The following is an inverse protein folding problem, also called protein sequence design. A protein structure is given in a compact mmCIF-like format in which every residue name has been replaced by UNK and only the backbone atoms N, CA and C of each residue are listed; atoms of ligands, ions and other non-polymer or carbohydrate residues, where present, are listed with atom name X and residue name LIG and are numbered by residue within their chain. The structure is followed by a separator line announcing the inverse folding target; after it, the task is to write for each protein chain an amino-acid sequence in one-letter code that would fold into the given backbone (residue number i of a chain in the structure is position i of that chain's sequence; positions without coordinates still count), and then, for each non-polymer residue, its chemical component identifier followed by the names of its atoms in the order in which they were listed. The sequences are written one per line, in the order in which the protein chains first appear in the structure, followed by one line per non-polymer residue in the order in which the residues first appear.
data_IF_196046187611
#
_entry.id   IF_196046187611
#
_cell.length_a   1.000
_cell.length_b   1.000
_cell.length_c   1.000
_cell.angle_alpha   90.00
_cell.angle_beta   90.00
_cell.angle_gamma   90.00
#
_symmetry.space_group_name_H-M   'P 1'
#
loop_
_entity.id
_entity.type
_entity.pdbx_description
1 polymer ?
#
# COMPACT_ATOMS: atom_id res chain seq x y z
N UNK A 1 -2.51 -7.69 1.83
CA UNK A 1 -3.28 -8.64 1.06
C UNK A 1 -3.57 -10.07 2.13
N UNK A 2 -3.65 -10.46 2.84
CA UNK A 2 -3.70 -11.56 3.79
C UNK A 2 -4.95 -11.47 4.55
N UNK A 3 -5.26 -10.00 5.38
CA UNK A 3 -6.12 -9.59 5.81
C UNK A 3 -7.78 -9.06 5.28
N UNK A 4 -7.17 -8.90 3.74
CA UNK A 4 -8.30 -8.70 2.71
C UNK A 4 -8.85 -9.94 2.39
N UNK A 5 -8.03 -10.76 2.48
CA UNK A 5 -8.95 -12.22 2.09
C UNK A 5 -9.53 -13.09 3.28
N UNK A 6 -8.83 -12.75 4.64
CA UNK A 6 -9.42 -13.15 5.50
C UNK A 6 -10.66 -12.79 5.96
N UNK A 7 -10.87 -11.04 6.02
CA UNK A 7 -12.28 -10.38 5.91
C UNK A 7 -13.67 -10.53 4.85
N UNK A 8 -12.58 -11.45 3.75
CA UNK A 8 -13.53 -11.84 2.66
C UNK A 8 -14.23 -12.74 3.12
N UNK A 9 -13.72 -13.48 3.89
CA UNK A 9 -14.36 -15.04 4.15
C UNK A 9 -14.91 -16.02 2.76
N UNK A 10 -14.18 -16.00 2.28
CA UNK A 10 -14.95 -16.76 0.89
C UNK A 10 -16.21 -15.92 -0.18
N UNK A 11 -16.62 -14.89 0.76
CA UNK A 11 -18.19 -14.39 0.51
C UNK A 11 -18.03 -14.13 -1.23
N UNK A 12 -16.94 -13.62 -1.90
CA UNK A 12 -16.52 -13.24 -3.10
C UNK A 12 -15.33 -14.03 -3.49
N UNK A 13 -15.69 -13.91 -5.04
CA UNK A 13 -14.15 -14.74 -5.49
C UNK A 13 -13.29 -13.48 -5.50
N UNK A 14 -12.33 -13.76 -5.17
CA UNK A 14 -10.83 -12.95 -5.12
C UNK A 14 -9.91 -12.90 -6.46
N UNK A 15 -9.83 -11.36 -7.17
CA UNK A 15 -9.20 -11.35 -8.02
C UNK A 15 -7.83 -10.11 -8.05
N UNK A 16 -7.12 -10.40 -7.81
CA UNK A 16 -5.82 -9.59 -8.06
C UNK A 16 -5.55 -9.19 -9.45
N UNK A 17 -5.24 -7.73 -9.57
CA UNK A 17 -5.07 -7.25 -11.22
C UNK A 17 -3.82 -6.18 -10.96
N UNK A 18 -2.62 -6.78 -11.26
CA UNK A 18 -1.62 -5.79 -11.49
C UNK A 18 0.04 -6.35 -11.40
N UNK A 19 0.84 -5.82 -12.33
CA UNK A 19 2.22 -6.51 -12.06
C UNK A 19 2.77 -6.56 -10.82
N UNK A 20 2.85 -5.61 -10.07
CA UNK A 20 3.26 -5.81 -8.30
C UNK A 20 2.45 -6.37 -7.36
N UNK A 21 1.28 -6.51 -7.72
CA UNK A 21 0.60 -7.49 -7.05
C UNK A 21 1.17 -8.83 -7.10
N UNK A 22 1.35 -9.11 -8.69
CA UNK A 22 1.75 -10.31 -9.38
C UNK A 22 2.43 -10.99 -8.45
N UNK A 23 3.86 -9.94 -8.94
CA UNK A 23 5.29 -10.17 -8.19
C UNK A 23 5.31 -10.14 -6.59
N UNK A 24 4.38 -9.69 -5.94
CA UNK A 24 4.69 -9.61 -4.39
C UNK A 24 3.42 -11.21 -3.74
N UNK A 25 2.96 -11.66 -4.95
CA UNK A 25 2.05 -13.11 -4.44
C UNK A 25 2.98 -14.29 -4.94
N UNK A 26 3.84 -13.40 -6.17
CA UNK A 26 4.47 -14.99 -6.46
C UNK A 26 5.86 -15.44 -5.62
N UNK A 27 6.40 -14.16 -4.97
CA UNK A 27 7.33 -14.09 -3.98
C UNK A 27 6.85 -14.53 -2.64
N UNK A 28 6.05 -14.26 -2.18
CA UNK A 28 4.94 -14.90 -1.14
C UNK A 28 4.81 -16.55 -1.10
N UNK A 29 4.27 -16.72 -2.02
CA UNK A 29 3.70 -18.00 -2.49
C UNK A 29 5.35 -19.07 -2.57
N UNK A 30 6.25 -18.68 -3.23
CA UNK A 30 7.50 -19.23 -2.86
C UNK A 30 8.15 -19.24 -1.43
N UNK A 31 7.96 -18.57 -0.43
CA UNK A 31 8.24 -18.46 0.63
C UNK A 31 7.21 -19.05 1.27
N UNK A 32 6.04 -19.68 1.01
CA UNK A 32 4.80 -20.24 2.02
C UNK A 32 4.11 -19.19 2.36
N UNK A 33 4.21 -18.36 2.41
CA UNK A 33 3.89 -17.03 3.07
C UNK A 33 2.02 -16.65 2.77
N UNK A 34 1.84 -16.97 2.00
CA UNK A 34 0.37 -17.34 1.12
C UNK A 34 0.12 -18.43 0.30
N UNK A 35 -0.84 -18.61 0.24
CA UNK A 35 -1.39 -20.05 -0.83
C UNK A 35 -2.26 -19.47 -2.06
N UNK A 36 -1.78 -19.10 -3.12
CA UNK A 36 -2.51 -18.64 -4.28
C UNK A 36 -3.80 -19.33 -4.70
N UNK A 37 -3.79 -20.26 -4.31
CA UNK A 37 -4.86 -21.46 -4.62
C UNK A 37 -6.21 -21.14 -5.31
N UNK A 38 -6.75 -19.73 -3.50
CA UNK A 38 -7.80 -19.53 -3.94
C UNK A 38 -8.18 -18.32 -4.16
N UNK A 39 -7.30 -17.79 -5.03
CA UNK A 39 -7.81 -16.62 -5.74
C UNK A 39 -6.92 -16.48 -7.23
N UNK A 40 -7.46 -15.92 -7.75
CA UNK A 40 -7.02 -15.35 -9.45
C UNK A 40 -6.10 -14.50 -9.32
N UNK A 41 -4.45 -14.28 -9.58
CA UNK A 41 -3.63 -13.14 -9.84
C UNK A 41 -3.49 -12.87 -11.39
N UNK A 42 -4.12 -11.93 -11.64
CA UNK A 42 -3.58 -11.63 -13.35
C UNK A 42 -2.66 -10.24 -13.16
N UNK A 43 -1.87 -10.30 -14.01
CA UNK A 43 -0.58 -9.27 -15.26
C UNK A 43 -0.61 -8.58 -15.90
N UNK A 44 -0.82 -9.71 -16.81
CA UNK A 44 -1.20 -9.40 -18.56
C UNK A 44 -2.52 -8.93 -18.93
N UNK A 45 -1.87 -7.83 -19.74
CA UNK A 45 -3.14 -6.66 -20.03
C UNK A 45 -4.48 -7.80 -20.60
N UNK A 46 -4.54 -8.37 -21.53
CA UNK A 46 -5.27 -9.74 -21.76
C UNK A 46 -6.47 -10.60 -21.24
N UNK A 47 -5.66 -10.92 -19.93
CA UNK A 47 -5.90 -11.42 -18.57
C UNK A 47 -6.99 -11.11 -17.68
N UNK A 48 -6.17 -9.52 -17.40
CA UNK A 48 -7.11 -8.13 -16.89
C UNK A 48 -8.30 -8.08 -17.50
N UNK A 49 -7.87 -8.21 -18.65
CA UNK A 49 -9.66 -7.58 -19.58
C UNK A 49 -10.85 -8.64 -19.48
N UNK A 50 -9.98 -9.66 -19.67
CA UNK A 50 -10.94 -10.96 -19.26
C UNK A 50 -11.44 -11.21 -17.88
N UNK A 51 -10.61 -11.01 -16.66
CA UNK A 51 -11.59 -10.92 -15.90
C UNK A 51 -12.42 -10.07 -15.20
N UNK A 52 -11.66 -8.84 -15.57
CA UNK A 52 -13.10 -7.36 -15.42
C UNK A 52 -13.90 -7.58 -16.06
N UNK A 53 -14.02 -8.23 -17.52
CA UNK A 53 -15.63 -8.73 -18.24
C UNK A 53 -16.63 -9.26 -17.46
N UNK A 54 -15.57 -10.56 -16.52
CA UNK A 54 -16.33 -11.49 -15.82
C UNK A 54 -17.29 -11.16 -15.05
N UNK A 55 -16.06 -10.14 -14.28
CA UNK A 55 -16.79 -9.55 -12.72
C UNK A 55 -17.82 -8.15 -13.02
N UNK A 56 -17.57 -7.82 -13.96
CA UNK A 56 -18.59 -6.67 -14.29
C UNK A 56 -20.27 -7.19 -14.63
N UNK A 57 -20.23 -8.67 -15.51
CA UNK A 57 -21.64 -9.30 -14.97
C UNK A 57 -22.01 -9.55 -13.95
N UNK A 58 -21.05 -9.76 -13.15
CA UNK A 58 -21.12 -10.69 -12.29
C UNK A 58 -20.92 -9.88 -10.63
N UNK A 59 -21.07 -8.47 -10.15
CA UNK A 59 -20.24 -7.63 -9.33
C UNK A 59 -20.20 -8.31 -8.32
N UNK A 60 -21.35 -8.34 -7.61
CA UNK A 60 -21.69 -9.07 -6.30
C UNK A 60 -21.06 -10.20 -5.64
N UNK A 61 -20.39 -11.01 -7.07
CA UNK A 61 -19.74 -12.43 -6.77
C UNK A 61 -18.00 -12.09 -6.31
N UNK A 62 -17.52 -11.02 -6.89
CA UNK A 62 -16.18 -10.29 -7.00
C UNK A 62 -15.72 -9.52 -5.95
N UNK A 63 -14.77 -10.03 -5.36
CA UNK A 63 -13.55 -8.23 -4.55
C UNK A 63 -12.79 -8.05 -5.78
N UNK A 64 -12.56 -7.56 -6.31
CA UNK A 64 -11.34 -6.71 -6.61
C UNK A 64 -10.11 -6.16 -6.14
N UNK A 65 -8.87 -6.81 -6.38
CA UNK A 65 -7.87 -5.99 -5.71
C UNK A 65 -6.85 -5.87 -6.32
N UNK A 66 -6.92 -4.55 -6.58
CA UNK A 66 -5.97 -4.15 -7.87
C UNK A 66 -4.60 -2.83 -7.15
N UNK A 67 -3.78 -2.38 -8.68
CA UNK A 67 -3.03 -1.77 -8.06
C UNK A 67 -3.71 0.18 -9.02
N UNK A 68 -2.41 0.69 -8.26
CA UNK A 68 -2.67 1.95 -8.90
C UNK A 68 -3.62 3.18 -7.61
N UNK A 69 -2.98 2.90 -6.88
CA UNK A 69 -4.11 3.53 -5.86
C UNK A 69 -3.31 4.99 -5.75
N UNK A 70 -1.88 5.14 -6.34
CA UNK A 70 -1.79 6.26 -6.17
C UNK A 70 -1.96 7.60 -7.14
N UNK A 71 -2.72 6.66 -8.30
CA UNK A 71 -2.94 7.27 -10.20
C UNK A 71 -2.18 7.51 -10.56
N UNK A 72 -1.28 6.59 -10.48
CA UNK A 72 -0.40 6.11 -12.21
C UNK A 72 -0.95 5.41 -13.07
N UNK A 73 -0.87 6.25 -14.13
CA UNK A 73 -1.74 6.33 -15.38
C UNK A 73 -2.05 4.76 -15.71
N UNK A 74 -0.49 4.22 -15.59
CA UNK A 74 -0.60 2.95 -16.26
C UNK A 74 -0.97 1.60 -15.13
N UNK A 75 -1.63 1.90 -14.35
CA UNK A 75 -2.19 0.85 -13.06
C UNK A 75 -3.30 0.56 -13.35
N UNK A 76 -3.65 -0.59 -12.64
CA UNK A 76 -5.21 -1.23 -13.42
C UNK A 76 -6.48 0.15 -12.88
N UNK A 77 -6.30 0.46 -12.17
CA UNK A 77 -7.14 1.00 -10.54
C UNK A 77 -7.90 2.61 -12.06
N UNK A 78 -6.37 3.28 -12.32
CA UNK A 78 -6.61 4.26 -12.95
C UNK A 78 -7.28 4.05 -14.74
N UNK A 79 -6.67 2.85 -14.90
CA UNK A 79 -7.17 2.74 -16.49
C UNK A 79 -9.05 2.17 -16.16
N UNK A 80 -9.26 1.39 -15.11
CA UNK A 80 -10.77 1.03 -15.06
C UNK A 80 -11.87 2.37 -15.09
N UNK A 81 -10.89 3.27 -14.01
CA UNK A 81 -11.50 4.33 -13.70
C UNK A 81 -11.93 5.79 -15.57
N UNK A 82 -10.90 5.25 -16.19
CA UNK A 82 -10.94 5.67 -17.28
C UNK A 82 -11.74 5.42 -18.65
N UNK A 83 -12.02 4.01 -17.99
CA UNK A 83 -12.97 2.80 -19.69
C UNK A 83 -12.30 2.33 -20.24
N UNK A 84 -10.86 2.24 -19.74
CA UNK A 84 -9.62 1.51 -20.63
C UNK A 84 -10.14 -0.26 -20.58
N UNK A 85 -10.84 -0.48 -19.72
CA UNK A 85 -11.21 -1.71 -19.71
C UNK A 85 -12.37 -2.59 -19.66
N UNK A 86 -13.37 -3.64 -20.12
CA UNK A 86 -14.58 -4.03 -20.06
C UNK A 86 -14.77 -3.66 -18.50
N UNK A 87 -14.90 -2.40 -17.82
CA UNK A 87 -15.88 -2.62 -16.38
C UNK A 87 -15.93 -1.26 -16.09
N UNK A 88 -17.56 -0.90 -16.57
CA UNK A 88 -17.71 0.20 -16.19
C UNK A 88 -17.96 0.07 -14.46
N UNK A 89 -17.77 1.50 -13.80
CA UNK A 89 -18.32 1.64 -12.68
C UNK A 89 -20.36 2.01 -12.30
N UNK A 90 -20.43 0.97 -11.55
CA UNK A 90 -21.74 1.55 -11.28
C UNK A 90 -21.77 2.06 -10.01
N UNK A 91 -22.80 3.21 -9.62
CA UNK A 91 -23.39 3.36 -9.10
C UNK A 91 -23.65 2.69 -7.31
N UNK A 92 -23.20 3.33 -6.64
CA UNK A 92 -23.38 2.50 -4.96
C UNK A 92 -22.18 1.30 -5.03
N UNK A 93 -21.36 1.25 -5.98
CA UNK A 93 -19.78 0.32 -5.69
C UNK A 93 -19.28 1.08 -4.90
N UNK A 94 -18.12 0.72 -4.31
CA UNK A 94 -17.38 0.88 -3.07
C UNK A 94 -15.69 0.83 -3.16
N UNK A 95 -14.93 1.44 -3.82
CA UNK A 95 -13.52 1.74 -3.86
C UNK A 95 -12.61 1.91 -2.86
N UNK A 96 -11.83 0.82 -1.98
CA UNK A 96 -10.82 1.25 -0.15
C UNK A 96 -9.80 1.50 -1.22
N UNK A 97 -9.05 2.37 -0.75
CA UNK A 97 -8.06 2.98 -1.05
C UNK A 97 -7.15 2.35 0.37
N UNK A 98 -6.55 1.56 0.40
CA UNK A 98 -5.82 1.03 1.16
C UNK A 98 -4.69 0.96 1.78
N UNK A 99 -3.66 2.26 1.23
CA UNK A 99 -2.91 2.88 1.33
C UNK A 99 -2.69 4.10 1.71
N UNK A 100 -2.06 5.06 2.15
CA UNK A 100 -1.73 6.53 2.11
C UNK A 100 -0.76 7.20 1.07
N UNK A 101 -1.56 7.95 0.25
CA UNK A 101 -0.62 8.54 -0.82
C UNK A 101 0.67 9.03 -0.77
N UNK A 102 1.51 8.73 -1.33
CA UNK A 102 3.23 9.40 -1.12
C UNK A 102 3.03 11.15 -1.42
N UNK A 103 3.95 11.60 -0.34
CA UNK A 103 3.43 12.99 -0.24
C UNK A 103 4.07 13.93 -1.18
N UNK A 104 4.59 13.06 -2.77
CA UNK A 104 4.88 13.75 -4.09
C UNK A 104 3.76 14.15 -4.32
N UNK A 105 4.15 15.75 -5.25
CA UNK A 105 3.68 16.40 -5.69
C UNK A 105 2.06 15.75 -6.57
N UNK A 106 3.41 14.68 -7.61
CA UNK A 106 2.74 14.15 -9.33
C UNK A 106 1.87 13.28 -8.37
N UNK A 107 1.99 12.13 -7.12
CA UNK A 107 1.12 11.00 -6.70
C UNK A 107 -0.17 11.98 -5.95
N UNK A 108 -0.09 12.92 -5.51
CA UNK A 108 -1.31 13.56 -4.87
C UNK A 108 -2.19 13.75 -5.64
N UNK A 109 -1.39 15.11 -7.35
CA UNK A 109 -2.33 15.15 -8.10
C UNK A 109 -3.33 13.88 -8.99
N UNK A 110 -2.25 12.99 -8.94
CA UNK A 110 -2.60 11.72 -10.10
C UNK A 110 -3.84 11.25 -8.97
N UNK A 111 -3.66 10.69 -7.50
CA UNK A 111 -4.05 10.08 -6.70
C UNK A 111 -5.82 10.80 -6.48
N UNK A 112 -5.98 12.46 -6.55
CA UNK A 112 -6.87 13.09 -6.45
C UNK A 112 -7.63 13.18 -7.71
N UNK A 113 -7.34 13.20 -8.79
CA UNK A 113 -7.73 13.39 -9.60
C UNK A 113 -8.24 11.95 -10.31
N UNK A 114 -7.88 10.72 -10.18
CA UNK A 114 -8.22 9.27 -9.66
C UNK A 114 -9.37 9.51 -9.11
N UNK A 115 -9.46 9.77 -7.55
CA UNK A 115 -9.97 9.88 -6.64
C UNK A 115 -11.76 10.75 -7.43
N UNK A 116 -11.56 11.98 -7.43
CA UNK A 116 -12.47 12.79 -8.46
C UNK A 116 -12.82 12.13 -9.49
N UNK A 117 -12.43 11.35 -10.39
CA UNK A 117 -13.04 10.61 -11.26
C UNK A 117 -13.94 9.14 -11.09
N UNK A 118 -14.00 8.81 -9.68
CA UNK A 118 -14.22 7.78 -9.37
C UNK A 118 -15.31 8.37 -8.79
N UNK A 119 -15.72 9.26 -7.56
CA UNK A 119 -17.16 9.92 -7.25
C UNK A 119 -17.76 10.54 -8.24
N UNK A 120 -17.28 11.17 -9.39
CA UNK A 120 -17.84 11.36 -10.53
C UNK A 120 -19.03 10.33 -11.06
N UNK A 121 -18.40 9.18 -10.93
CA UNK A 121 -18.89 7.89 -11.34
C UNK A 121 -20.02 7.55 -10.41
N UNK A 122 -20.27 7.88 -9.76
CA UNK A 122 -21.22 7.32 -8.49
C UNK A 122 -20.70 6.46 -7.29
N UNK A 123 -18.94 5.93 -7.52
CA UNK A 123 -18.83 5.16 -6.45
C UNK A 123 -18.32 6.07 -5.29
N UNK A 124 -18.63 5.12 -4.45
CA UNK A 124 -18.30 5.12 -2.69
C UNK A 124 -16.83 5.02 -2.66
N UNK A 125 -16.14 6.11 -2.34
CA UNK A 125 -14.39 6.27 -2.21
C UNK A 125 -13.84 6.09 -0.91
N UNK A 126 -13.52 5.09 0.10
CA UNK A 126 -13.47 4.61 0.92
C UNK A 126 -11.81 5.25 1.43
N UNK A 127 -11.23 5.85 2.46
CA UNK A 127 -9.48 6.12 2.79
C UNK A 127 -9.70 6.17 4.21
N UNK A 128 -8.24 5.90 4.72
CA UNK A 128 -7.71 5.89 5.94
C UNK A 128 -7.71 4.02 6.59
N UNK A 129 -7.89 3.68 5.51
CA UNK A 129 -8.02 1.94 6.46
C UNK A 129 -6.82 1.65 6.02
N UNK A 130 -5.29 2.28 6.50
CA UNK A 130 -3.96 2.31 6.33
C UNK A 130 -3.42 1.93 7.82
N UNK A 131 -3.20 0.57 8.34
CA UNK A 131 -1.63 0.85 9.81
C UNK A 131 -0.55 1.15 8.88
N UNK A 132 -0.12 2.11 10.03
CA UNK A 132 1.46 2.42 9.51
C UNK A 132 2.61 1.46 9.30
N UNK A 133 3.34 1.08 8.75
CA UNK A 133 4.52 -0.17 8.59
C UNK A 133 5.87 0.31 9.57
N UNK A 134 5.43 1.59 10.13
CA UNK A 134 6.44 2.32 11.14
C UNK A 134 6.22 2.39 12.89
N UNK A 135 7.24 1.94 13.64
CA UNK A 135 6.84 2.05 14.99
C UNK A 135 6.78 3.40 15.27
N UNK A 136 5.76 3.66 15.92
CA UNK A 136 5.39 5.04 16.57
C UNK A 136 6.67 5.11 17.68
N UNK A 137 6.16 6.52 18.58
CA UNK A 137 7.48 7.11 19.20
C UNK A 137 8.01 6.05 20.32
N UNK A 138 6.69 5.24 21.13
CA UNK A 138 6.82 4.26 21.88
C UNK A 138 7.33 2.64 21.32
N UNK A 139 6.87 2.33 20.27
CA UNK A 139 7.33 1.13 19.84
C UNK A 139 9.18 1.28 19.38
N UNK A 140 9.72 2.87 19.16
CA UNK A 140 10.95 2.73 18.85
C UNK A 140 11.54 2.74 20.35
N UNK A 141 10.75 3.86 21.29
CA UNK A 141 11.35 3.60 23.14
C UNK A 141 11.79 2.23 23.17
N UNK A 142 10.45 1.00 23.17
CA UNK A 142 10.64 0.08 23.64
C UNK A 142 11.59 -0.72 22.80
N UNK A 143 12.26 -0.56 21.37
CA UNK A 143 13.58 -1.30 20.89
C UNK A 143 14.79 -0.60 21.25
N UNK A 144 14.62 0.22 21.74
CA UNK A 144 16.16 1.34 22.20
C UNK A 144 16.35 0.45 23.48
N UNK A 145 14.97 0.26 24.77
CA UNK A 145 15.59 -0.22 25.70
C UNK A 145 15.31 -1.92 25.39
N UNK A 146 15.21 -2.60 24.33
CA UNK A 146 15.66 -3.46 24.27
C UNK A 146 17.06 -3.79 24.05
N UNK A 147 17.82 -3.27 23.30
CA UNK A 147 18.80 -3.08 22.20
C UNK A 147 20.21 -2.94 23.59
N UNK A 148 19.80 -1.59 24.28
CA UNK A 148 20.40 -0.51 24.83
C UNK A 148 21.81 -0.48 24.34
N UNK A 149 21.62 0.32 23.27
CA UNK A 149 22.69 0.55 22.59
C UNK A 149 23.44 1.85 23.13
N UNK A 150 24.75 1.80 22.89
CA UNK A 150 25.68 3.22 23.31
C UNK A 150 25.25 4.05 22.72
N UNK A 151 25.37 4.05 21.30
CA UNK A 151 24.70 5.50 20.45
C UNK A 151 23.75 4.92 19.31
N UNK A 152 22.57 5.69 19.17
CA UNK A 152 21.93 6.01 17.87
C UNK A 152 22.54 6.62 17.12
N UNK A 153 21.99 6.28 15.40
CA UNK A 153 22.21 7.25 14.60
C UNK A 153 20.89 7.35 13.77
N UNK A 154 19.94 8.11 13.77
CA UNK A 154 18.67 8.09 13.41
C UNK A 154 18.79 7.80 11.61
N UNK A 155 17.70 7.22 11.16
CA UNK A 155 17.76 6.90 10.06
C UNK A 155 16.42 6.56 9.29
N UNK A 156 16.33 7.03 7.62
CA UNK A 156 15.07 6.19 6.89
C UNK A 156 13.92 7.45 7.14
N UNK A 157 13.98 8.62 7.31
CA UNK A 157 13.12 9.97 7.37
C UNK A 157 13.83 11.07 7.03
N UNK A 158 13.04 12.41 6.99
CA UNK A 158 13.82 13.76 6.81
C UNK A 158 14.17 14.04 8.13
N UNK A 159 15.15 15.61 8.07
CA UNK A 159 15.11 16.45 9.35
C UNK A 159 14.13 16.24 10.54
N UNK A 160 13.10 16.51 10.24
CA UNK A 160 12.23 16.42 11.98
C UNK A 160 11.66 15.09 12.51
N UNK A 161 11.99 13.87 11.45
CA UNK A 161 11.95 12.35 11.75
C UNK A 161 13.23 11.86 12.39
N UNK A 162 14.56 12.54 12.19
CA UNK A 162 16.12 11.91 12.69
C UNK A 162 15.89 12.74 14.06
N UNK A 163 14.83 14.14 14.06
CA UNK A 163 15.37 14.98 15.20
C UNK A 163 14.62 14.35 16.40
N UNK A 164 13.67 13.70 15.34
CA UNK A 164 12.47 12.93 17.08
C UNK A 164 13.12 11.77 17.27
N UNK A 165 13.70 11.18 16.22
CA UNK A 165 14.27 10.09 17.01
C UNK A 165 15.85 10.25 17.99
N UNK A 166 16.31 11.10 17.45
CA UNK A 166 17.56 11.50 18.32
C UNK A 166 17.09 12.10 19.96
N UNK A 167 15.91 12.68 19.56
CA UNK A 167 15.12 13.44 21.05
C UNK A 167 14.96 12.30 22.13
N UNK A 168 14.18 11.25 21.47
CA UNK A 168 14.00 10.10 22.30
C UNK A 168 15.28 8.75 22.58
N UNK A 169 16.39 8.95 22.05
CA UNK A 169 17.30 8.23 22.27
C UNK A 169 17.99 8.99 23.80
N UNK A 170 18.34 10.71 23.17
CA UNK A 170 18.07 11.09 24.23
C UNK A 170 17.34 11.31 26.05
N UNK A 171 15.99 10.94 26.05
CA UNK A 171 15.43 10.64 27.04
C UNK A 171 15.64 9.20 27.53
N UNK A 172 16.35 8.34 26.80
CA UNK A 172 16.90 6.98 27.46
C UNK A 172 18.31 7.18 27.37
N UNK A 173 18.51 8.36 27.78
CA UNK A 173 20.51 8.29 28.33
C UNK A 173 21.03 7.84 27.21
N UNK A 174 20.48 7.64 26.02
CA UNK A 174 21.75 6.95 24.88
C UNK A 174 22.33 7.82 24.09
N UNK A 175 23.74 8.13 23.29
CA UNK A 175 24.27 9.35 22.36
C UNK A 175 23.71 9.36 21.17
N UNK A 176 23.40 9.94 20.63
CA UNK A 176 23.13 10.21 19.23
C UNK A 176 23.62 11.23 18.52
N UNK A 177 24.18 10.71 17.20
CA UNK A 177 24.62 11.20 15.94
C UNK A 177 23.82 11.44 14.90
N UNK A 178 23.14 12.88 14.54
CA UNK A 178 22.97 13.02 13.10
C UNK A 178 23.57 12.93 12.18
N UNK A 179 23.27 12.40 11.06
CA UNK A 179 24.24 12.43 9.85
C UNK A 179 23.21 12.82 8.58
N UNK A 180 23.69 13.78 7.85
CA UNK A 180 23.40 13.39 6.05
C UNK A 180 23.73 11.91 5.80
N UNK A 181 22.90 12.43 4.68
CA UNK A 181 23.24 11.43 3.32
C UNK A 181 25.10 11.32 2.84
N UNK A 182 25.78 10.32 2.64
CA UNK A 182 26.95 10.31 2.39
C UNK A 182 28.02 10.57 3.39
N UNK A 183 27.75 11.13 4.36
CA UNK A 183 28.36 11.43 5.59
C UNK A 183 28.92 10.37 5.93
N UNK A 184 30.16 10.28 6.85
CA UNK A 184 30.62 9.23 7.77
C UNK A 184 30.74 9.70 9.40
N UNK A 185 30.00 8.56 10.07
CA UNK A 185 29.50 8.74 11.18
C UNK A 185 30.91 7.78 11.68
N UNK A 186 31.77 8.47 12.83
CA UNK A 186 32.58 7.32 13.39
C UNK A 186 32.33 7.44 14.90
N UNK A 187 31.96 6.15 15.26
CA UNK A 187 31.73 5.54 16.53
C UNK A 187 33.06 5.00 17.13
N UNK A 188 33.49 5.86 18.39
CA UNK A 188 34.89 4.84 19.06
C UNK A 188 35.20 4.91 18.35
#
# INVERSE_FOLDING_TARGET
MKKIIEANAGRRKVAMLGRSLKEYVDDAERHSLIDSSNFEIKSDRFEVERVLGRASENRSEYLLVTTGSQGEPSAVLPGMARGDYPYEFEGGETVIFSCVTIPTRTDRLNSSLLKRRLRKQGVRVEEGVHSHGHGKREDQRRLLQLLEPETVVPAHGGEDKQSSCASLAREERIETRISKNKETVRLG
#
